data_IF_769992606768
#
_entry.id   IF_769992606768
#
_cell.length_a   1.000
_cell.length_b   1.000
_cell.length_c   1.000
_cell.angle_alpha   90.00
_cell.angle_beta   90.00
_cell.angle_gamma   90.00
#
_symmetry.space_group_name_H-M   'P 1'
#
loop_
_entity.id
_entity.type
_entity.pdbx_description
1 polymer ?
#
# COMPACT_ATOMS: atom_id res chain seq x y z
N UNK A 1 -3.68 -22.07 -21.65
CA UNK A 1 -3.01 -21.74 -20.59
C UNK A 1 -2.67 -20.16 -20.08
N UNK A 2 -4.05 -20.09 -19.41
CA UNK A 2 -3.92 -18.49 -19.51
C UNK A 2 -2.67 -18.03 -17.71
N UNK A 3 -1.80 -17.24 -18.55
CA UNK A 3 -0.95 -16.61 -17.78
C UNK A 3 -1.40 -15.88 -16.69
N UNK A 4 -1.16 -16.42 -15.07
CA UNK A 4 -1.84 -16.15 -13.98
C UNK A 4 -1.02 -15.01 -13.86
N UNK A 5 -1.26 -13.40 -13.43
CA UNK A 5 -0.29 -12.55 -12.92
C UNK A 5 0.12 -12.33 -11.64
N UNK A 6 1.07 -11.80 -11.89
CA UNK A 6 2.30 -12.25 -10.34
C UNK A 6 2.07 -11.25 -9.46
N UNK A 7 1.58 -11.80 -8.29
CA UNK A 7 1.78 -10.53 -7.28
C UNK A 7 3.04 -9.82 -7.16
N UNK A 8 4.14 -9.59 -7.59
CA UNK A 8 4.74 -9.21 -7.52
C UNK A 8 4.64 -7.89 -8.49
N UNK A 9 4.30 -7.93 -9.40
CA UNK A 9 4.04 -6.73 -10.26
C UNK A 9 2.52 -6.33 -10.08
N UNK A 10 1.82 -6.55 -9.49
CA UNK A 10 0.60 -6.40 -9.12
C UNK A 10 0.76 -5.34 -7.78
N UNK A 11 1.33 -5.75 -6.73
CA UNK A 11 2.40 -4.71 -5.75
C UNK A 11 2.93 -3.73 -5.94
N UNK A 12 3.81 -3.69 -7.33
CA UNK A 12 4.75 -3.04 -7.56
C UNK A 12 3.69 -1.80 -8.37
N UNK A 13 2.54 -2.46 -9.06
CA UNK A 13 1.75 -1.06 -9.60
C UNK A 13 1.07 -0.22 -8.63
N UNK A 14 0.85 -1.39 -7.69
CA UNK A 14 0.15 -0.22 -6.29
C UNK A 14 0.86 0.53 -5.85
N UNK A 15 2.20 0.07 -5.01
CA UNK A 15 3.26 1.30 -4.60
C UNK A 15 3.31 2.30 -5.55
N UNK A 16 3.97 2.24 -7.42
CA UNK A 16 3.91 3.24 -7.95
C UNK A 16 2.68 3.89 -8.11
N UNK A 17 1.59 3.88 -7.83
CA UNK A 17 -0.02 4.93 -7.79
C UNK A 17 0.24 5.70 -7.13
N UNK A 18 0.71 7.52 -7.63
CA UNK A 18 0.09 8.50 -7.06
C UNK A 18 -0.60 8.99 -6.55
N UNK A 19 -1.72 8.61 -6.84
CA UNK A 19 -3.44 8.84 -6.58
C UNK A 19 -3.66 8.19 -5.51
N UNK A 20 -3.83 8.83 -4.16
CA UNK A 20 -4.56 8.09 -2.75
C UNK A 20 -5.60 7.29 -3.11
N UNK A 21 -6.59 7.63 -3.41
CA UNK A 21 -7.84 6.83 -3.92
C UNK A 21 -7.85 5.51 -4.56
N UNK A 22 -6.57 5.78 -6.13
CA UNK A 22 -6.81 4.73 -6.85
C UNK A 22 -5.94 3.82 -6.45
N UNK A 23 -4.85 4.38 -5.33
CA UNK A 23 -3.52 3.51 -4.60
C UNK A 23 -4.66 2.45 -3.69
N UNK A 24 -5.39 3.21 -2.99
CA UNK A 24 -6.73 2.33 -1.45
C UNK A 24 -7.09 1.25 -2.49
N UNK A 25 -7.81 1.70 -3.09
CA UNK A 25 -9.15 1.01 -4.00
C UNK A 25 -7.99 -0.11 -4.67
N UNK A 26 -7.05 -0.29 -5.46
CA UNK A 26 -6.02 -1.49 -6.23
C UNK A 26 -5.42 -1.69 -5.11
N UNK A 27 -4.92 -1.24 -4.28
CA UNK A 27 -4.35 -2.27 -2.81
C UNK A 27 -5.70 -3.20 -2.65
N UNK A 28 -6.56 -2.65 -1.99
CA UNK A 28 -8.01 -3.65 -1.56
C UNK A 28 -8.37 -4.80 -2.67
N UNK A 29 -8.37 -4.69 -4.20
CA UNK A 29 -8.68 -5.35 -5.53
C UNK A 29 -7.76 -6.41 -5.20
N UNK A 30 -6.10 -6.40 -5.12
CA UNK A 30 -4.77 -7.13 -4.95
C UNK A 30 -5.09 -7.55 -3.97
N UNK A 31 -5.85 -7.38 -2.45
CA UNK A 31 -5.78 -8.20 -1.31
C UNK A 31 -7.14 -9.84 -1.87
N UNK A 32 -8.25 -8.85 -2.58
CA UNK A 32 -9.33 -9.95 -2.93
C UNK A 32 -8.58 -11.28 -3.94
N UNK A 33 -8.15 -10.29 -5.06
CA UNK A 33 -7.19 -11.51 -6.06
C UNK A 33 -6.59 -12.40 -5.54
N UNK A 34 -5.88 -11.73 -4.42
CA UNK A 34 -5.09 -12.72 -3.88
C UNK A 34 -5.49 -13.91 -3.57
N UNK A 35 -7.01 -13.40 -2.31
CA UNK A 35 -7.78 -14.42 -1.61
C UNK A 35 -8.48 -15.26 -2.09
N UNK A 36 -8.58 -14.87 -3.42
CA UNK A 36 -9.47 -15.75 -4.42
C UNK A 36 -8.43 -16.90 -5.33
N UNK A 37 -7.21 -16.63 -5.22
CA UNK A 37 -6.54 -17.02 -5.87
C UNK A 37 -6.09 -16.38 -7.44
N UNK A 38 -6.38 -15.66 -7.94
CA UNK A 38 -6.22 -15.09 -9.09
C UNK A 38 -4.82 -14.94 -9.26
N UNK A 39 -3.90 -14.28 -8.02
CA UNK A 39 -2.04 -13.92 -8.31
C UNK A 39 -1.68 -15.07 -7.94
N UNK A 40 -0.60 -15.29 -8.65
CA UNK A 40 1.12 -16.46 -8.37
C UNK A 40 1.85 -15.65 -8.08
N UNK A 41 2.44 -16.50 -6.80
CA UNK A 41 3.39 -15.96 -6.33
C UNK A 41 5.02 -16.71 -6.75
N UNK A 42 4.33 -17.07 -8.41
CA UNK A 42 5.45 -17.67 -9.19
C UNK A 42 6.52 -16.57 -9.25
N UNK A 43 7.46 -16.75 -8.97
CA UNK A 43 9.14 -16.52 -9.04
C UNK A 43 9.42 -16.49 -10.29
N UNK A 44 9.19 -16.10 -11.39
CA UNK A 44 9.61 -16.46 -12.56
C UNK A 44 11.25 -15.82 -11.99
N UNK A 45 12.06 -16.31 -12.63
CA UNK A 45 13.60 -15.79 -12.65
C UNK A 45 13.91 -14.27 -13.42
N UNK A 46 12.80 -13.52 -13.64
CA UNK A 46 12.82 -12.38 -13.47
C UNK A 46 13.69 -11.75 -12.38
N UNK A 47 14.60 -10.94 -12.67
CA UNK A 47 15.24 -10.00 -11.75
C UNK A 47 14.11 -8.99 -10.68
N UNK A 48 14.81 -8.51 -9.48
CA UNK A 48 14.04 -8.03 -8.57
C UNK A 48 13.79 -6.30 -9.10
N UNK A 49 12.57 -6.21 -9.22
CA UNK A 49 12.38 -5.19 -9.43
C UNK A 49 12.89 -3.77 -8.02
N UNK A 50 13.65 -2.69 -8.56
CA UNK A 50 14.33 -2.07 -7.12
C UNK A 50 12.61 -1.32 -6.97
N UNK A 51 12.64 -0.85 -5.45
CA UNK A 51 11.70 0.47 -5.64
C UNK A 51 12.16 1.31 -4.88
N UNK A 52 13.33 2.28 -5.72
CA UNK A 52 13.56 3.40 -5.22
C UNK A 52 13.25 4.66 -4.83
N UNK A 53 11.69 4.83 -5.23
CA UNK A 53 10.73 5.72 -4.22
C UNK A 53 9.23 5.31 -4.43
N UNK A 54 8.19 5.65 -3.61
CA UNK A 54 6.68 4.93 -4.03
C UNK A 54 6.57 6.16 -4.83
N UNK A 55 5.30 5.75 -5.77
CA UNK A 55 3.87 6.80 -6.13
C UNK A 55 3.89 7.92 -4.84
N UNK A 56 4.29 9.31 -5.31
CA UNK A 56 3.34 10.40 -3.80
C UNK A 56 2.62 11.30 -4.74
N UNK A 57 1.13 11.69 -4.67
CA UNK A 57 0.78 12.73 -4.85
C UNK A 57 1.86 13.98 -5.13
N UNK A 58 1.53 14.68 -6.56
CA UNK A 58 1.98 15.79 -6.93
C UNK A 58 2.25 17.02 -5.38
N UNK A 59 0.97 17.50 -4.68
CA UNK A 59 1.05 17.95 -3.49
C UNK A 59 0.45 17.31 -2.37
N UNK A 60 1.29 17.32 -1.17
CA UNK A 60 0.35 16.80 0.25
C UNK A 60 -0.34 18.09 0.83
N UNK A 61 -1.53 17.70 0.98
CA UNK A 61 -2.48 18.80 1.38
C UNK A 61 -1.99 18.82 2.89
N UNK A 62 -1.32 20.08 3.45
CA UNK A 62 -0.85 20.75 4.87
C UNK A 62 -2.32 20.60 5.65
N UNK A 63 -2.21 19.97 6.64
CA UNK A 63 -3.53 20.11 7.72
C UNK A 63 -3.06 20.55 9.12
N UNK A 64 -3.56 21.81 9.56
CA UNK A 64 -3.68 22.21 10.19
C UNK A 64 -2.77 21.49 12.20
N UNK A 65 -1.87 21.56 12.58
CA UNK A 65 -1.69 20.30 13.69
C UNK A 65 -2.82 19.76 14.58
N UNK A 66 -3.91 20.91 14.88
CA UNK A 66 -5.16 20.94 15.37
C UNK A 66 -6.27 20.46 15.17
N UNK A 67 -5.95 20.01 13.13
CA UNK A 67 -6.82 19.14 12.67
C UNK A 67 -6.08 17.69 12.54
N UNK A 68 -5.08 17.37 12.90
CA UNK A 68 -4.39 15.80 12.93
C UNK A 68 -5.73 15.29 13.96
N UNK A 69 -5.95 13.94 13.52
CA UNK A 69 -6.97 13.01 14.31
C UNK A 69 -6.03 13.23 15.67
N UNK A 70 -6.25 12.81 16.72
CA UNK A 70 -5.82 12.22 18.17
C UNK A 70 -5.83 11.18 18.18
N UNK A 71 -5.25 10.09 18.30
CA UNK A 71 -4.60 8.13 18.23
C UNK A 71 -4.56 8.33 19.69
N UNK A 72 -6.07 7.79 20.31
CA UNK A 72 -5.85 7.48 21.65
C UNK A 72 -5.43 5.77 21.47
N UNK A 73 -4.35 5.23 22.74
CA UNK A 73 -3.99 4.25 22.68
C UNK A 73 -5.00 2.84 23.40
N UNK A 74 -6.12 3.96 23.58
CA UNK A 74 -6.96 2.67 24.43
C UNK A 74 -8.48 1.64 23.56
N UNK A 75 -7.87 1.89 22.05
CA UNK A 75 -8.78 1.11 21.27
C UNK A 75 -7.68 0.21 20.37
N UNK A 76 -8.19 -1.13 19.77
CA UNK A 76 -7.55 -1.92 18.56
C UNK A 76 -6.91 -1.16 17.93
N UNK A 77 -7.93 0.02 16.98
CA UNK A 77 -7.59 1.30 15.84
C UNK A 77 -6.73 2.14 16.18
N UNK A 78 -6.43 2.29 17.43
CA UNK A 78 -5.74 3.56 18.03
C UNK A 78 -4.16 2.85 18.37
N UNK A 79 -4.16 1.75 18.56
CA UNK A 79 -2.79 1.13 19.05
C UNK A 79 -2.36 1.24 17.50
N UNK A 80 -2.91 0.29 16.23
CA UNK A 80 -2.36 0.08 14.74
C UNK A 80 -2.08 1.78 14.56
N UNK A 81 -3.29 2.53 14.38
CA UNK A 81 -2.14 3.86 14.16
C UNK A 81 -1.66 4.31 14.65
N UNK A 82 -0.81 3.78 16.05
CA UNK A 82 0.40 4.14 16.56
C UNK A 82 1.56 3.60 16.35
N UNK A 83 1.37 2.00 15.85
CA UNK A 83 2.08 1.21 15.18
C UNK A 83 2.50 1.85 13.93
N UNK A 84 1.53 2.73 13.01
CA UNK A 84 1.78 2.81 11.93
C UNK A 84 3.09 4.70 12.23
N UNK A 85 2.14 5.22 13.05
CA UNK A 85 2.87 6.30 13.39
C UNK A 85 4.33 6.37 13.69
N UNK A 86 5.08 5.11 14.67
CA UNK A 86 5.91 4.93 15.31
C UNK A 86 7.02 4.43 14.14
N UNK A 87 6.11 3.35 12.95
CA UNK A 87 7.06 3.12 11.83
C UNK A 87 7.33 3.94 11.06
N UNK A 88 6.72 5.20 10.82
CA UNK A 88 6.79 6.32 10.30
C UNK A 88 6.58 5.91 8.64
N UNK A 89 5.38 5.56 8.58
CA UNK A 89 5.15 4.80 7.06
C UNK A 89 4.61 6.02 6.14
N UNK A 90 5.51 5.94 5.14
CA UNK A 90 5.60 6.93 3.94
C UNK A 90 4.29 6.17 2.75
N UNK A 91 3.57 6.76 1.70
CA UNK A 91 2.71 6.24 0.64
C UNK A 91 3.60 4.25 0.37
N UNK A 92 4.92 3.98 0.98
CA UNK A 92 5.08 2.97 1.04
C UNK A 92 4.14 1.40 1.91
N UNK A 93 3.15 2.22 2.86
CA UNK A 93 2.30 1.13 3.59
C UNK A 93 1.18 1.12 3.59
N UNK A 94 0.79 0.87 2.41
CA UNK A 94 -1.22 0.91 2.67
C UNK A 94 -1.63 -0.68 2.95
#
# INVERSE_FOLDING_TARGET
MSQQRSIYDAAYDCLMQPDVETKLRDAHQLYLDWQAGHLSRAVAAAPVQAIPAPGRPAKPELVHPRKVKQRKLTSPAGRMALLHAVAHIEFNAI
#
